data_IF_051276644440
#
_entry.id   IF_051276644440
#
_cell.length_a   1.000
_cell.length_b   1.000
_cell.length_c   1.000
_cell.angle_alpha   90.00
_cell.angle_beta   90.00
_cell.angle_gamma   90.00
#
_symmetry.space_group_name_H-M   'P 1'
#
loop_
_entity.id
_entity.type
_entity.pdbx_description
1 polymer ?
#
# COMPACT_ATOMS: atom_id res chain seq x y z
N UNK A 1 -12.24 -28.44 -6.76
CA UNK A 1 -11.17 -27.45 -7.63
C UNK A 1 -11.46 -26.62 -7.90
N UNK A 2 -12.49 -26.71 -9.47
CA UNK A 2 -13.18 -25.27 -10.09
C UNK A 2 -13.51 -24.25 -9.52
N UNK A 3 -14.15 -24.15 -8.04
CA UNK A 3 -14.79 -23.37 -6.98
C UNK A 3 -13.72 -22.29 -6.50
N UNK A 4 -12.42 -23.12 -6.10
CA UNK A 4 -11.41 -21.95 -5.79
C UNK A 4 -10.47 -21.60 -7.23
N UNK A 5 -10.46 -21.97 -8.28
CA UNK A 5 -9.84 -21.52 -9.24
C UNK A 5 -10.70 -20.27 -9.73
N UNK A 6 -11.88 -20.31 -9.78
CA UNK A 6 -13.08 -19.12 -9.86
C UNK A 6 -12.67 -18.37 -8.80
N UNK A 7 -12.67 -18.27 -7.98
CA UNK A 7 -12.32 -17.59 -6.65
C UNK A 7 -11.20 -17.23 -6.72
N UNK A 8 -10.05 -17.36 -6.41
CA UNK A 8 -8.98 -17.04 -7.20
C UNK A 8 -8.60 -16.22 -8.10
N UNK A 9 -9.35 -16.67 -9.31
CA UNK A 9 -9.55 -15.19 -10.58
C UNK A 9 -9.72 -13.84 -10.40
N UNK A 10 -10.72 -14.10 -9.43
CA UNK A 10 -11.66 -13.12 -9.09
C UNK A 10 -11.09 -12.39 -8.19
N UNK A 11 -10.42 -13.27 -7.01
CA UNK A 11 -9.86 -12.21 -5.77
C UNK A 11 -8.76 -11.49 -6.81
N UNK A 12 -7.86 -12.13 -7.84
CA UNK A 12 -7.19 -11.41 -8.20
C UNK A 12 -7.13 -10.39 -9.47
N UNK A 13 -8.38 -10.57 -10.02
CA UNK A 13 -9.14 -9.65 -10.85
C UNK A 13 -9.89 -8.40 -10.32
N UNK A 14 -10.20 -8.61 -9.08
CA UNK A 14 -10.23 -7.45 -8.18
C UNK A 14 -9.20 -6.91 -7.64
N UNK A 15 -7.91 -7.44 -7.18
CA UNK A 15 -6.68 -7.12 -6.48
C UNK A 15 -6.40 -6.24 -8.05
N UNK A 16 -6.33 -6.18 -9.46
CA UNK A 16 -5.42 -5.56 -10.61
C UNK A 16 -6.35 -4.54 -10.25
N UNK A 17 -7.51 -4.20 -10.37
CA UNK A 17 -8.20 -3.34 -10.46
C UNK A 17 -8.38 -2.08 -9.64
N UNK A 18 -8.20 -2.51 -8.41
CA UNK A 18 -8.00 -1.90 -7.33
C UNK A 18 -6.73 -1.61 -7.29
N UNK A 19 -5.52 -1.97 -7.53
CA UNK A 19 -4.11 -1.33 -7.90
C UNK A 19 -4.39 -0.22 -8.76
N UNK A 20 -5.03 -0.51 -9.99
CA UNK A 20 -4.71 0.84 -10.73
C UNK A 20 -5.24 1.86 -9.91
N UNK A 21 -6.88 1.68 -9.15
CA UNK A 21 -7.56 2.81 -8.14
C UNK A 21 -6.26 3.51 -7.11
N UNK A 22 -5.30 2.08 -7.02
CA UNK A 22 -4.30 2.96 -5.83
C UNK A 22 -3.69 4.34 -6.58
N UNK A 23 -3.19 3.79 -7.14
CA UNK A 23 -2.57 4.47 -8.01
C UNK A 23 -2.75 5.96 -8.53
N UNK A 24 -4.02 5.96 -9.27
CA UNK A 24 -5.36 6.72 -9.33
C UNK A 24 -5.47 7.71 -7.94
N UNK A 25 -5.53 7.50 -7.02
CA UNK A 25 -6.28 7.53 -5.62
C UNK A 25 -4.59 8.47 -5.06
N UNK A 26 -3.22 7.87 -5.56
CA UNK A 26 -1.85 8.41 -4.67
C UNK A 26 -1.33 9.37 -5.72
N UNK A 27 -1.49 9.85 -6.79
CA UNK A 27 -1.00 10.92 -8.06
C UNK A 27 -2.29 11.46 -8.39
N UNK A 28 -2.96 11.28 -8.45
CA UNK A 28 -4.12 12.01 -8.75
C UNK A 28 -4.79 13.17 -7.61
N UNK A 29 -5.53 12.32 -6.62
CA UNK A 29 -5.74 12.35 -5.10
C UNK A 29 -5.22 13.37 -4.32
N UNK A 30 -3.69 12.44 -3.94
CA UNK A 30 -2.69 13.17 -3.87
C UNK A 30 -1.84 14.13 -4.39
N UNK A 31 -0.90 14.09 -4.95
CA UNK A 31 -0.32 15.24 -5.83
C UNK A 31 -1.05 15.89 -6.37
N UNK A 32 -1.90 15.38 -7.46
CA UNK A 32 -2.77 16.72 -8.35
C UNK A 32 -3.48 17.32 -7.79
N UNK A 33 -4.09 16.81 -6.38
CA UNK A 33 -4.99 17.91 -5.51
C UNK A 33 -3.92 19.31 -5.27
N UNK A 34 -2.77 18.77 -4.21
CA UNK A 34 -1.79 20.05 -3.78
C UNK A 34 -1.21 20.72 -5.45
N UNK A 35 -1.52 20.23 -6.26
CA UNK A 35 -0.80 21.03 -7.33
C UNK A 35 -2.06 22.04 -7.89
N UNK A 36 -3.27 21.96 -7.89
CA UNK A 36 -4.52 22.28 -8.23
C UNK A 36 -5.04 23.46 -7.08
N UNK A 37 -4.72 23.39 -5.91
CA UNK A 37 -4.98 23.82 -4.88
C UNK A 37 -3.79 25.41 -4.69
N UNK A 38 -2.54 25.12 -5.08
CA UNK A 38 -1.16 25.78 -4.99
C UNK A 38 -1.72 26.75 -6.24
N UNK A 39 -2.14 26.51 -7.39
CA UNK A 39 -2.40 27.59 -8.52
C UNK A 39 -1.90 26.67 -9.72
N UNK A 40 -1.39 26.21 -9.28
CA UNK A 40 -0.38 24.77 -10.56
C UNK A 40 -1.92 24.17 -11.58
N UNK A 41 -1.21 23.47 -12.81
CA UNK A 41 -2.01 22.62 -13.79
C UNK A 41 -1.77 21.61 -13.79
N UNK A 42 -2.31 20.59 -13.95
CA UNK A 42 -1.84 19.03 -14.49
C UNK A 42 -1.28 19.16 -15.98
N UNK A 43 -0.56 18.70 -16.41
CA UNK A 43 0.08 18.66 -17.68
C UNK A 43 0.21 17.40 -18.33
N UNK A 44 0.09 16.16 -17.47
CA UNK A 44 -0.03 14.59 -18.12
C UNK A 44 -0.18 13.97 -16.53
N UNK A 45 -1.11 12.98 -16.78
CA UNK A 45 -0.92 11.90 -15.64
C UNK A 45 -1.01 10.66 -16.69
N UNK A 46 0.31 10.05 -15.79
CA UNK A 46 0.38 8.92 -16.51
C UNK A 46 0.18 7.54 -15.09
N UNK A 47 -0.69 6.71 -15.25
CA UNK A 47 -1.02 5.34 -14.26
C UNK A 47 -0.40 4.37 -14.97
N UNK A 48 0.38 3.91 -14.54
CA UNK A 48 1.24 2.76 -14.90
C UNK A 48 0.08 1.79 -14.51
N UNK A 49 -0.07 0.65 -15.40
CA UNK A 49 -0.31 -0.95 -15.39
C UNK A 49 0.47 -2.14 -15.14
N UNK A 50 2.39 -2.03 -14.95
CA UNK A 50 3.34 -2.50 -14.88
C UNK A 50 3.68 -2.48 -13.62
N UNK A 51 3.13 -1.15 -12.97
CA UNK A 51 4.16 -0.79 -11.64
C UNK A 51 3.82 -2.15 -10.67
N UNK A 52 5.22 -2.76 -9.98
CA UNK A 52 6.12 -1.68 -10.07
C UNK A 52 7.23 -1.52 -10.56
N UNK A 53 7.44 -2.58 -11.84
CA UNK A 53 8.07 -2.27 -12.90
C UNK A 53 8.43 -0.73 -13.87
N UNK A 54 7.07 -0.23 -13.81
CA UNK A 54 6.83 0.84 -14.20
C UNK A 54 6.74 2.23 -13.64
N UNK A 55 6.60 3.70 -12.96
CA UNK A 55 6.18 4.69 -12.06
C UNK A 55 4.84 4.84 -12.73
N UNK A 56 4.25 5.29 -12.05
CA UNK A 56 2.64 5.81 -12.30
C UNK A 56 3.25 7.35 -11.85
N UNK A 57 3.12 8.61 -12.32
CA UNK A 57 3.45 9.86 -11.80
C UNK A 57 2.53 10.70 -12.72
N UNK A 58 2.39 12.35 -12.26
CA UNK A 58 1.85 13.26 -12.46
C UNK A 58 2.62 14.53 -13.27
N UNK A 59 2.70 15.34 -14.24
CA UNK A 59 3.26 15.86 -14.59
C UNK A 59 2.45 17.28 -14.42
N UNK A 60 3.34 18.51 -13.78
CA UNK A 60 2.44 19.87 -13.85
C UNK A 60 3.25 20.90 -14.37
N UNK A 61 2.89 22.16 -14.56
CA UNK A 61 3.15 23.26 -14.67
C UNK A 61 2.86 23.96 -13.39
N UNK A 62 3.65 24.83 -12.60
CA UNK A 62 3.94 25.22 -11.44
C UNK A 62 2.73 26.94 -11.70
N UNK A 63 2.13 27.90 -10.79
CA UNK A 63 1.62 29.22 -11.23
C UNK A 63 2.85 30.12 -11.77
N UNK A 64 2.42 31.65 -12.32
CA UNK A 64 3.94 32.60 -12.90
C UNK A 64 4.61 32.41 -11.79
N UNK A 65 4.52 32.83 -10.38
CA UNK A 65 5.36 32.85 -9.88
C UNK A 65 6.15 31.85 -9.30
N UNK A 66 5.85 30.17 -9.77
CA UNK A 66 6.48 28.92 -9.37
C UNK A 66 6.00 28.43 -7.65
N UNK A 67 6.23 27.09 -7.81
CA UNK A 67 5.81 26.80 -6.27
C UNK A 67 6.72 27.21 -5.14
N UNK A 68 6.65 28.04 -4.00
CA UNK A 68 6.84 27.93 -2.93
C UNK A 68 7.79 26.62 -2.42
N UNK A 69 8.89 26.61 -1.39
CA UNK A 69 9.57 24.89 -1.06
C UNK A 69 8.42 24.99 -0.25
N UNK A 70 7.35 25.44 0.59
CA UNK A 70 6.55 24.50 1.31
C UNK A 70 5.30 23.93 0.71
N UNK A 71 5.04 24.94 -0.56
CA UNK A 71 4.15 24.24 -1.77
C UNK A 71 4.50 22.69 -2.14
N UNK A 72 5.88 22.83 -2.60
CA UNK A 72 6.39 21.72 -3.17
C UNK A 72 6.79 20.78 -2.28
N UNK A 73 6.58 20.76 -1.00
CA UNK A 73 6.39 19.79 0.23
C UNK A 73 5.29 19.19 0.54
N UNK A 74 4.41 19.88 0.26
CA UNK A 74 2.66 19.60 0.25
C UNK A 74 2.47 18.74 -0.62
N UNK A 75 2.66 19.37 -2.15
CA UNK A 75 2.96 18.49 -3.11
C UNK A 75 3.19 16.42 -3.25
N UNK A 76 5.02 16.81 -2.52
CA UNK A 76 5.41 15.33 -2.15
C UNK A 76 5.12 14.91 -1.44
N UNK A 77 4.40 15.29 0.07
CA UNK A 77 3.83 14.34 0.82
C UNK A 77 1.64 14.08 0.21
N UNK A 78 1.73 14.64 -0.26
CA UNK A 78 0.16 14.46 -0.72
C UNK A 78 -0.08 13.11 -1.41
N UNK A 79 0.62 12.89 -2.04
CA UNK A 79 0.50 11.19 -2.38
C UNK A 79 0.45 9.93 -1.28
N UNK A 80 1.58 10.46 -0.63
CA UNK A 80 1.46 9.65 1.17
C UNK A 80 0.16 9.59 1.60
N UNK A 81 0.16 10.55 2.49
CA UNK A 81 -0.98 11.57 3.19
C UNK A 81 -2.38 10.93 2.89
N UNK A 82 -2.77 11.31 1.31
CA UNK A 82 -4.01 10.97 0.75
C UNK A 82 -4.46 9.32 1.03
N UNK A 83 -3.14 8.45 0.30
CA UNK A 83 -3.45 7.37 0.49
C UNK A 83 -3.19 6.73 1.77
N UNK A 84 -2.75 6.86 2.84
CA UNK A 84 -2.61 6.74 4.09
C UNK A 84 -3.91 7.03 5.06
N UNK A 85 -4.61 8.05 4.59
CA UNK A 85 -5.92 8.31 5.26
C UNK A 85 -7.00 7.40 4.66
N UNK A 86 -7.25 7.15 3.44
CA UNK A 86 -8.10 6.35 2.41
C UNK A 86 -7.49 4.55 2.65
N UNK A 87 -6.35 4.41 3.69
CA UNK A 87 -6.46 3.47 4.24
C UNK A 87 -7.01 2.72 5.20
N UNK A 88 -6.57 4.16 5.83
CA UNK A 88 -6.95 4.72 7.50
C UNK A 88 -8.42 3.91 7.77
N UNK A 89 -9.55 5.17 6.85
CA UNK A 89 -10.55 4.63 6.49
C UNK A 89 -11.29 3.30 6.06
N UNK A 90 -10.80 3.48 5.31
CA UNK A 90 -10.93 1.51 4.39
C UNK A 90 -10.94 0.24 5.61
N UNK A 91 -9.76 0.53 6.10
CA UNK A 91 -9.25 -0.37 7.52
C UNK A 91 -10.51 -0.25 8.55
N UNK A 92 -11.24 0.76 8.99
CA UNK A 92 -11.79 0.94 10.04
C UNK A 92 -13.49 0.55 9.57
N UNK A 93 -14.12 1.17 8.43
CA UNK A 93 -14.99 0.65 7.47
C UNK A 93 -14.87 -0.93 7.50
N UNK A 94 -14.19 -1.35 7.40
CA UNK A 94 -13.76 -3.60 7.29
C UNK A 94 -13.96 -3.63 8.59
N UNK A 95 -13.34 -3.27 9.46
CA UNK A 95 -12.90 -3.88 11.27
C UNK A 95 -14.95 -3.59 11.59
N UNK A 96 -15.23 -2.45 11.33
CA UNK A 96 -16.54 -2.14 12.00
C UNK A 96 -17.82 -2.46 11.15
N UNK A 97 -17.89 -2.61 10.23
CA UNK A 97 -19.05 -3.08 8.93
C UNK A 97 -19.29 -4.28 8.76
N UNK A 98 -20.20 -5.04 8.28
CA UNK A 98 -20.42 -6.33 7.89
C UNK A 98 -20.76 -5.98 6.12
N UNK A 99 -20.06 -6.49 5.18
CA UNK A 99 -20.68 -6.43 3.64
C UNK A 99 -20.14 -7.59 2.93
N UNK A 100 -20.68 -7.64 2.23
CA UNK A 100 -20.25 -8.79 1.24
C UNK A 100 -19.45 -9.44 0.63
N UNK A 101 -19.04 -10.19 0.54
CA UNK A 101 -17.48 -10.69 0.46
C UNK A 101 -17.01 -9.97 -1.22
N UNK A 102 -18.17 -9.55 -2.21
CA UNK A 102 -17.36 -9.09 -3.58
C UNK A 102 -16.49 -7.74 -2.81
N UNK A 103 -17.28 -7.25 -1.77
CA UNK A 103 -17.24 -5.43 -1.25
C UNK A 103 -16.19 -5.70 -0.63
N UNK A 104 -16.34 -6.87 0.42
CA UNK A 104 -15.25 -7.09 1.50
C UNK A 104 -13.99 -7.13 0.67
N UNK A 105 -13.67 -7.89 -0.33
CA UNK A 105 -12.80 -8.44 -1.20
C UNK A 105 -12.17 -6.91 -1.93
N UNK A 106 -12.91 -6.31 -2.58
CA UNK A 106 -12.65 -4.81 -3.34
C UNK A 106 -11.91 -3.79 -2.32
N UNK A 107 -12.43 -3.42 -1.13
CA UNK A 107 -12.00 -2.80 -0.54
C UNK A 107 -11.03 -2.90 0.54
N UNK A 108 -10.65 -4.27 0.71
CA UNK A 108 -9.51 -5.15 0.95
C UNK A 108 -8.64 -4.29 -0.05
N UNK A 109 -8.42 -5.03 -0.91
CA UNK A 109 -8.08 -4.54 -1.58
C UNK A 109 -7.02 -2.94 -2.34
N UNK A 110 -8.39 -2.51 -2.05
CA UNK A 110 -7.86 -0.87 -2.38
C UNK A 110 -7.25 -0.44 -0.44
N UNK A 111 -7.60 -0.64 0.33
CA UNK A 111 -6.97 -0.50 1.44
C UNK A 111 -5.32 -1.13 1.64
N UNK A 112 -4.91 -2.44 1.00
CA UNK A 112 -3.64 -2.65 0.21
C UNK A 112 -3.31 -2.28 -0.33
N UNK A 113 -3.33 -2.30 -1.29
CA UNK A 113 -2.84 -0.94 -2.35
C UNK A 113 -2.47 0.36 -1.54
N UNK A 114 -3.16 1.09 -1.21
CA UNK A 114 -3.08 2.47 -0.85
C UNK A 114 -2.25 2.75 0.43
N UNK A 115 -1.88 1.23 0.84
CA UNK A 115 -1.41 0.81 2.40
C UNK A 115 0.06 0.84 1.87
N UNK A 116 0.04 -0.21 1.03
CA UNK A 116 1.99 -0.69 0.11
C UNK A 116 2.47 0.26 -0.35
N UNK A 117 1.73 1.32 -1.70
CA UNK A 117 2.85 2.01 -1.68
C UNK A 117 3.33 3.07 -1.18
N UNK A 118 2.58 4.25 -0.11
CA UNK A 118 3.14 5.10 0.87
C UNK A 118 4.18 4.36 1.91
N UNK A 119 3.69 3.25 2.43
CA UNK A 119 4.29 2.78 3.20
C UNK A 119 5.75 1.97 2.65
N UNK A 120 5.81 1.59 1.77
CA UNK A 120 6.76 1.29 0.27
C UNK A 120 7.79 2.53 0.09
N UNK A 121 7.34 3.24 -0.25
CA UNK A 121 8.36 4.49 -0.14
C UNK A 121 8.78 5.31 1.17
N UNK A 122 8.23 4.96 2.19
CA UNK A 122 8.81 5.40 3.53
C UNK A 122 9.66 4.47 3.63
N UNK A 123 9.91 3.16 3.76
CA UNK A 123 11.12 2.24 3.96
C UNK A 123 11.87 2.12 3.07
N UNK A 124 11.92 2.00 1.67
CA UNK A 124 12.85 1.94 1.07
C UNK A 124 13.26 3.87 0.83
N UNK A 125 12.82 4.09 0.76
CA UNK A 125 12.94 6.06 0.65
C UNK A 125 14.16 6.36 1.78
N UNK A 126 13.86 5.74 3.32
CA UNK A 126 14.71 5.72 4.03
C UNK A 126 15.55 4.75 4.31
N UNK A 127 15.44 3.85 3.25
CA UNK A 127 17.18 3.19 3.07
C UNK A 127 17.72 3.74 2.10
N UNK A 128 17.48 3.90 0.78
CA UNK A 128 17.89 5.08 -0.01
C UNK A 128 16.66 6.08 -0.62
N UNK A 129 17.05 7.21 -0.70
CA UNK A 129 16.01 8.20 -0.99
C UNK A 129 15.74 8.01 -2.58
N UNK A 130 14.26 8.02 -2.76
CA UNK A 130 13.84 7.38 -3.55
C UNK A 130 12.31 7.93 -4.13
N UNK A 131 11.72 8.92 -5.30
CA UNK A 131 10.25 9.72 -5.49
C UNK A 131 10.11 10.88 -4.84
N UNK A 132 8.80 10.32 -4.13
CA UNK A 132 8.43 11.32 -2.64
C UNK A 132 9.57 11.96 -1.74
N UNK A 133 10.16 10.98 -1.08
CA UNK A 133 11.04 10.34 0.33
C UNK A 133 11.87 11.20 -0.72
N UNK A 134 12.47 11.36 -1.57
CA UNK A 134 14.03 12.29 -1.25
C UNK A 134 13.34 13.34 -2.03
N UNK A 135 12.40 13.42 -2.82
CA UNK A 135 11.81 15.40 -2.65
C UNK A 135 11.42 15.68 -0.95
N UNK A 136 11.18 14.71 -0.34
CA UNK A 136 11.14 15.32 1.13
C UNK A 136 12.13 15.66 1.75
N UNK A 137 13.56 14.75 1.31
CA UNK A 137 14.65 14.80 2.06
C UNK A 137 15.13 16.02 1.91
N UNK A 138 15.08 16.08 0.43
CA UNK A 138 16.24 16.85 -0.27
C UNK A 138 15.83 18.44 0.17
N UNK A 139 14.09 18.99 0.79
CA UNK A 139 13.53 19.80 1.32
C UNK A 139 14.09 19.87 2.95
N UNK A 140 14.52 19.35 3.43
CA UNK A 140 14.54 19.21 4.62
C UNK A 140 13.58 19.10 6.02
N UNK A 141 12.29 18.22 5.36
CA UNK A 141 11.48 18.35 5.66
C UNK A 141 11.08 16.67 6.07
N UNK A 142 11.61 15.94 6.21
CA UNK A 142 12.33 14.66 6.62
C UNK A 142 13.48 14.25 6.00
N UNK A 143 13.84 13.14 7.50
CA UNK A 143 15.35 12.36 7.33
C UNK A 143 14.89 11.08 6.45
N UNK A 144 16.07 10.34 6.79
CA UNK A 144 16.00 8.76 6.24
C UNK A 144 15.38 7.69 7.34
N UNK A 145 15.97 8.41 8.86
CA UNK A 145 16.05 7.86 9.95
C UNK A 145 14.35 7.76 10.34
N UNK A 146 13.70 9.24 9.99
CA UNK A 146 12.32 9.01 10.51
C UNK A 146 11.32 8.42 9.50
N UNK A 147 11.80 9.08 7.78
CA UNK A 147 10.98 7.76 7.15
C UNK A 147 11.14 6.37 7.26
N UNK A 148 12.10 5.63 7.47
CA UNK A 148 12.42 4.16 8.03
C UNK A 148 11.25 4.28 8.94
N UNK A 149 11.56 4.53 10.46
CA UNK A 149 10.70 4.37 11.27
C UNK A 149 9.13 4.74 11.48
N UNK A 150 9.26 6.19 10.23
CA UNK A 150 7.40 6.05 10.10
C UNK A 150 6.88 4.82 9.79
N UNK A 151 7.90 4.47 8.05
CA UNK A 151 7.52 3.61 7.57
C UNK A 151 6.93 1.84 7.78
N UNK A 152 8.19 1.82 9.24
CA UNK A 152 8.04 0.60 9.73
C UNK A 152 7.21 0.48 11.13
N UNK A 153 6.43 1.87 11.40
CA UNK A 153 5.75 1.62 12.29
C UNK A 153 4.04 1.62 12.04
N UNK A 154 3.82 2.47 10.75
CA UNK A 154 2.45 2.10 10.08
C UNK A 154 2.41 1.11 9.63
N UNK A 155 3.66 0.68 8.83
CA UNK A 155 3.20 -1.44 8.51
C UNK A 155 2.63 -2.21 9.55
N UNK A 156 3.56 -1.89 10.59
CA UNK A 156 3.44 -2.85 12.03
C UNK A 156 1.91 -2.53 12.24
N UNK A 157 1.37 -1.89 12.32
CA UNK A 157 -0.21 -0.99 12.61
C UNK A 157 -1.10 -1.81 11.60
N UNK A 158 -1.10 -1.86 9.98
CA UNK A 158 -1.74 -1.84 9.15
C UNK A 158 -1.67 -3.47 9.30
N UNK A 159 -0.62 -3.63 9.35
CA UNK A 159 0.00 -5.63 9.32
C UNK A 159 -1.02 -6.16 9.74
N UNK A 160 -1.91 -6.06 10.76
CA UNK A 160 -2.26 -6.70 11.93
C UNK A 160 -3.89 -6.40 11.51
N UNK A 161 -4.55 -5.27 11.20
CA UNK A 161 -5.51 -4.88 10.80
C UNK A 161 -5.83 -6.03 9.88
N UNK A 162 -4.98 -5.56 8.67
CA UNK A 162 -5.27 -6.07 7.09
C UNK A 162 -5.35 -7.74 7.19
N UNK A 163 -4.03 -8.38 8.14
CA UNK A 163 -4.47 -10.13 8.20
C UNK A 163 -5.77 -10.59 9.06
N UNK A 164 -6.37 -9.51 9.32
CA UNK A 164 -7.71 -10.22 9.88
C UNK A 164 -8.55 -9.80 9.47
N UNK A 165 -8.29 -8.43 8.62
CA UNK A 165 -9.76 -8.02 7.30
C UNK A 165 -9.25 -9.28 6.15
N UNK A 166 -8.32 -9.83 5.92
CA UNK A 166 -8.11 -10.89 4.80
C UNK A 166 -8.88 -12.19 5.40
N UNK A 167 -8.77 -11.81 6.64
CA UNK A 167 -9.03 -13.47 7.41
C UNK A 167 -10.58 -13.63 7.12
N UNK A 168 -11.11 -12.54 7.88
CA UNK A 168 -12.64 -12.33 7.48
C UNK A 168 -13.25 -12.39 6.21
N UNK A 169 -12.40 -11.91 5.50
CA UNK A 169 -12.94 -11.75 3.85
C UNK A 169 -12.97 -13.11 3.54
N UNK A 170 -11.96 -13.91 3.79
CA UNK A 170 -11.65 -15.87 3.11
C UNK A 170 -12.34 -16.44 3.62
N UNK A 171 -13.11 -16.31 4.88
CA UNK A 171 -13.76 -17.26 5.68
C UNK A 171 -15.58 -17.12 5.47
N UNK A 172 -15.80 -15.86 4.80
CA UNK A 172 -16.98 -15.95 4.01
C UNK A 172 -17.08 -16.07 2.73
N UNK A 173 -16.18 -16.48 2.26
CA UNK A 173 -16.35 -17.21 1.05
C UNK A 173 -16.33 -18.62 1.02
N UNK A 174 -16.06 -19.17 2.12
CA UNK A 174 -16.38 -20.84 2.57
C UNK A 174 -15.72 -21.93 1.44
N UNK A 175 -14.85 -21.14 0.71
CA UNK A 175 -13.74 -21.96 -0.28
C UNK A 175 -12.68 -22.21 -0.38
N UNK A 176 -11.76 -21.43 0.79
CA UNK A 176 -10.39 -21.57 1.50
C UNK A 176 -10.37 -22.55 2.30
N UNK A 177 -9.93 -23.47 2.41
CA UNK A 177 -10.10 -24.89 3.39
C UNK A 177 -8.62 -24.03 4.90
N UNK A 178 -7.62 -24.28 4.04
CA UNK A 178 -6.52 -23.44 4.85
C UNK A 178 -6.29 -21.84 4.89
N UNK A 179 -7.49 -20.92 5.84
CA UNK A 179 -6.99 -19.68 5.71
C UNK A 179 -5.63 -19.27 6.16
N UNK A 180 -5.23 -20.34 7.36
CA UNK A 180 -3.90 -19.34 8.25
C UNK A 180 -2.90 -19.41 6.38
N UNK A 181 -2.81 -20.47 5.96
CA UNK A 181 -1.66 -20.58 5.29
C UNK A 181 -1.81 -19.61 3.59
N UNK A 182 -3.39 -19.77 3.54
CA UNK A 182 -3.54 -18.12 2.27
C UNK A 182 -3.04 -17.12 2.87
N UNK A 183 -2.85 -16.70 4.37
CA UNK A 183 -2.59 -15.41 4.45
C UNK A 183 -1.00 -15.52 4.87
N UNK A 184 -0.68 -15.90 5.15
CA UNK A 184 1.05 -16.61 4.80
C UNK A 184 1.26 -16.16 3.37
N UNK A 185 0.56 -16.87 2.55
CA UNK A 185 0.84 -16.80 1.34
C UNK A 185 0.68 -15.59 0.42
N UNK A 186 -0.75 -15.04 1.14
CA UNK A 186 -1.11 -13.69 0.76
C UNK A 186 0.70 -12.53 0.76
N UNK A 187 0.90 -12.71 2.28
CA UNK A 187 2.26 -11.48 2.57
C UNK A 187 2.71 -12.08 1.49
N UNK A 188 3.72 -13.14 0.64
CA UNK A 188 4.01 -13.24 -0.46
C UNK A 188 4.46 -11.83 -0.92
N UNK A 189 3.40 -11.54 -1.47
CA UNK A 189 3.34 -10.47 -2.53
C UNK A 189 4.46 -9.36 -2.26
N UNK A 190 4.61 -8.96 -1.07
CA UNK A 190 5.51 -7.71 -0.78
C UNK A 190 7.45 -8.30 -1.68
N UNK A 191 7.92 -9.36 -1.05
CA UNK A 191 8.56 -9.73 -1.47
C UNK A 191 8.82 -9.99 -2.88
N UNK A 192 7.76 -10.46 -3.35
CA UNK A 192 7.92 -10.25 -4.99
C UNK A 192 7.45 -8.61 -5.79
N UNK A 193 7.07 -7.96 -5.18
CA UNK A 193 7.08 -6.31 -5.49
C UNK A 193 8.76 -6.08 -5.24
N UNK A 194 9.48 -6.44 -4.19
CA UNK A 194 10.47 -5.73 -3.87
C UNK A 194 11.50 -6.47 -4.82
N UNK A 195 11.17 -8.04 -5.41
CA UNK A 195 12.56 -8.15 -5.94
C UNK A 195 11.81 -7.38 -7.78
N UNK A 196 10.37 -7.32 -8.03
CA UNK A 196 10.50 -6.40 -9.29
C UNK A 196 11.24 -5.21 -9.22
N UNK A 197 10.94 -4.54 -7.69
CA UNK A 197 11.85 -3.07 -7.78
C UNK A 197 13.50 -3.36 -7.82
N UNK A 198 13.62 -4.25 -7.56
CA UNK A 198 15.27 -4.46 -7.11
C UNK A 198 15.78 -4.25 -8.96
N UNK A 199 14.97 -5.09 -9.93
CA UNK A 199 15.19 -5.54 -10.89
C UNK A 199 15.16 -4.24 -12.34
N UNK A 200 14.19 -3.18 -12.01
CA UNK A 200 13.36 -2.06 -12.11
C UNK A 200 13.78 -0.92 -11.83
N UNK A 201 14.37 -1.04 -10.29
CA UNK A 201 14.57 0.64 -9.91
C UNK A 201 16.06 0.33 -9.76
N UNK A 202 16.64 -0.68 -9.25
CA UNK A 202 18.02 -0.73 -8.91
C UNK A 202 18.06 -0.53 -7.23
N UNK A 203 17.26 -0.83 -6.63
CA UNK A 203 16.99 -0.52 -5.26
C UNK A 203 18.03 -1.02 -4.43
N UNK A 204 18.58 -1.22 -3.22
CA UNK A 204 19.28 -1.82 -2.73
C UNK A 204 19.15 -3.64 -2.20
N UNK A 205 19.98 -4.16 -1.98
CA UNK A 205 19.60 -5.69 -1.95
C UNK A 205 19.14 -6.22 -0.84
N UNK A 206 19.58 -5.41 0.11
CA UNK A 206 18.97 -5.33 1.72
C UNK A 206 17.71 -5.61 1.63
N UNK A 207 17.20 -4.62 0.81
CA UNK A 207 15.54 -4.52 0.99
C UNK A 207 14.73 -5.90 0.55
N UNK A 208 15.63 -6.79 -0.33
CA UNK A 208 14.99 -8.37 -0.21
C UNK A 208 14.52 -8.81 0.70
N UNK A 209 16.18 -9.04 1.80
CA UNK A 209 15.29 -10.25 2.96
C UNK A 209 15.01 -9.37 3.96
N UNK A 210 14.54 -7.79 3.93
CA UNK A 210 13.83 -7.10 5.07
C UNK A 210 12.21 -7.66 4.71
N UNK A 211 11.74 -7.67 2.79
CA UNK A 211 10.27 -7.87 2.47
C UNK A 211 10.24 -9.22 2.87
N UNK A 212 10.76 -10.00 3.57
CA UNK A 212 10.03 -11.34 4.10
C UNK A 212 9.53 -11.05 5.65
N UNK A 213 9.45 -10.23 6.39
CA UNK A 213 9.08 -10.09 7.62
C UNK A 213 7.69 -9.73 7.45
N UNK A 214 6.76 -9.13 6.61
CA UNK A 214 5.52 -9.47 6.85
C UNK A 214 5.07 -10.90 6.69
N UNK A 215 6.01 -12.15 5.70
CA UNK A 215 5.75 -13.29 6.00
C UNK A 215 5.94 -14.18 7.26
N UNK A 216 6.85 -13.97 7.49
CA UNK A 216 7.15 -14.35 9.27
C UNK A 216 6.20 -13.46 10.16
N UNK A 217 5.99 -12.62 10.68
CA UNK A 217 4.72 -12.08 10.88
C UNK A 217 3.71 -12.47 10.57
N UNK A 218 3.31 -13.05 9.89
CA UNK A 218 2.00 -14.06 9.39
C UNK A 218 2.09 -14.92 9.61
N UNK A 219 3.27 -15.68 9.95
CA UNK A 219 3.33 -16.89 9.93
C UNK A 219 3.02 -17.22 11.53
N UNK A 220 3.89 -16.60 12.19
CA UNK A 220 3.88 -16.27 14.00
C UNK A 220 2.56 -15.93 14.51
N UNK A 221 2.05 -14.86 13.84
CA UNK A 221 0.73 -14.26 14.36
C UNK A 221 -0.44 -15.12 14.17
N UNK A 222 -0.87 -15.74 13.35
CA UNK A 222 -2.08 -16.52 12.96
C UNK A 222 -2.28 -17.91 14.24
N UNK A 223 -1.32 -18.32 14.48
CA UNK A 223 -1.66 -19.70 15.57
C UNK A 223 -1.82 -18.73 17.13
N UNK A 224 -1.17 -17.49 17.55
CA UNK A 224 -1.74 -17.01 18.41
C UNK A 224 -2.73 -16.80 18.57
N UNK A 225 -3.43 -15.81 17.52
CA UNK A 225 -4.87 -15.06 17.51
C UNK A 225 -5.74 -16.31 17.78
N UNK A 226 -5.86 -17.75 16.99
CA UNK A 226 -6.69 -18.61 17.33
C UNK A 226 -6.44 -19.47 18.18
N UNK A 227 -5.41 -19.25 19.15
CA UNK A 227 -5.78 -19.76 20.78
C UNK A 227 -6.42 -19.01 21.37
N UNK A 228 -6.33 -17.40 21.36
CA UNK A 228 -6.66 -16.66 22.14
C UNK A 228 -8.23 -16.54 21.99
N UNK A 229 -8.50 -16.41 20.83
CA UNK A 229 -10.42 -16.52 20.54
C UNK A 229 -10.85 -17.76 21.23
N UNK A 230 -9.76 -19.27 21.09
CA UNK A 230 -10.51 -20.44 21.92
C UNK A 230 -10.83 -19.79 23.34
N UNK A 231 -9.84 -19.69 23.95
CA UNK A 231 -9.69 -18.98 25.74
C UNK A 231 -11.15 -17.85 25.63
N UNK A 232 -11.57 -17.62 24.98
CA UNK A 232 -12.79 -16.45 24.98
C UNK A 232 -13.76 -16.90 25.05
N UNK A 233 -13.93 -17.85 23.90
CA UNK A 233 -15.41 -18.19 23.92
C UNK A 233 -15.16 -19.49 24.94
#
# INVERSE_FOLDING_TARGET
MENRMKFLSIFLSIGFIMKILGEVIHEVMGHGLFILLFGGTITKVHISLLWPYEPSFILSSPPANGFAPWQGAWIAVGGILVSLIITCLLQLFLLFRKSSWPISTSLFWLAFWTFINPVGYLIMGGIKPFGDVANLINRGVLTQEIALALGLSIFLLSFFSLSSILRGTLIKTGVIKNVKNSIVLFWFIIPFITLVNLIGYGQPWISFPISFIPVLLAYAYMPLKDRLFKRLK
#
